data_IF_343342317155
#
_entry.id   IF_343342317155
#
_cell.length_a   1.000
_cell.length_b   1.000
_cell.length_c   1.000
_cell.angle_alpha   90.00
_cell.angle_beta   90.00
_cell.angle_gamma   90.00
#
_symmetry.space_group_name_H-M   'P 1'
#
loop_
_entity.id
_entity.type
_entity.pdbx_description
1 polymer ?
#
# COMPACT_ATOMS: atom_id res chain seq x y z
N UNK A 1 24.40 2.10 -2.82
CA UNK A 1 25.42 2.78 -3.91
C UNK A 1 25.91 1.13 -4.21
N UNK A 2 26.57 0.57 -3.26
CA UNK A 2 27.38 -0.64 -3.44
C UNK A 2 26.26 -1.90 -4.41
N UNK A 3 25.23 -2.03 -3.58
CA UNK A 3 24.42 -2.77 -4.21
C UNK A 3 24.06 -2.85 -5.52
N UNK A 4 23.52 -1.52 -5.79
CA UNK A 4 23.42 -1.35 -7.25
C UNK A 4 24.43 -1.24 -7.95
N UNK A 5 25.24 -1.59 -7.88
CA UNK A 5 26.99 -1.51 -8.73
C UNK A 5 27.02 -3.10 -8.83
N UNK A 6 26.56 -3.91 -8.10
CA UNK A 6 26.30 -5.21 -8.35
C UNK A 6 25.46 -5.99 -9.23
N UNK A 7 24.60 -5.34 -9.78
CA UNK A 7 23.31 -5.42 -10.36
C UNK A 7 22.18 -6.66 -10.30
N UNK A 8 22.11 -7.08 -8.83
CA UNK A 8 21.60 -8.17 -8.68
C UNK A 8 20.45 -8.15 -9.45
N UNK A 9 19.60 -9.31 -9.38
CA UNK A 9 18.27 -9.61 -10.05
C UNK A 9 17.38 -9.37 -8.67
N UNK A 10 17.26 -9.04 -7.65
CA UNK A 10 16.79 -9.17 -6.56
C UNK A 10 17.21 -8.05 -5.52
N UNK A 11 16.12 -7.10 -4.90
CA UNK A 11 16.95 -6.16 -3.71
C UNK A 11 16.35 -6.61 -2.91
N UNK A 12 16.56 -6.61 -1.17
CA UNK A 12 15.58 -6.41 -0.22
C UNK A 12 15.61 -5.55 0.66
N UNK A 13 14.94 -4.85 0.97
CA UNK A 13 14.63 -3.44 2.22
C UNK A 13 14.10 -3.41 2.97
N UNK A 14 14.67 -4.01 4.01
CA UNK A 14 13.60 -3.93 5.15
C UNK A 14 13.68 -2.63 6.00
N UNK A 15 12.47 -2.04 5.78
CA UNK A 15 12.27 -1.30 6.84
C UNK A 15 13.41 0.12 6.43
N UNK A 16 13.75 0.42 5.08
CA UNK A 16 14.70 1.28 4.79
C UNK A 16 13.74 2.69 5.46
N UNK A 17 12.90 3.18 4.76
CA UNK A 17 12.51 4.66 4.84
C UNK A 17 12.24 4.96 6.42
N UNK A 18 12.57 4.09 7.50
CA UNK A 18 11.78 4.07 9.05
C UNK A 18 12.59 5.38 9.29
N UNK A 19 13.29 5.71 9.19
CA UNK A 19 14.15 7.03 9.40
C UNK A 19 14.50 8.33 8.90
N UNK A 20 13.42 8.37 7.65
CA UNK A 20 13.39 9.35 6.97
C UNK A 20 12.08 10.34 7.23
N UNK A 21 12.06 11.35 6.63
CA UNK A 21 10.65 12.26 6.73
C UNK A 21 9.62 11.79 5.39
N UNK A 22 8.78 12.14 5.29
CA UNK A 22 8.13 11.98 4.12
C UNK A 22 8.33 12.18 3.02
N UNK A 23 9.23 13.29 2.79
CA UNK A 23 9.76 13.77 1.50
C UNK A 23 11.07 12.64 1.09
N UNK A 24 11.70 12.03 2.00
CA UNK A 24 12.37 11.54 1.81
C UNK A 24 12.43 10.16 1.90
N UNK A 25 11.03 9.51 1.89
CA UNK A 25 10.37 8.20 1.92
C UNK A 25 9.90 8.63 0.66
N UNK A 26 9.31 9.56 0.26
CA UNK A 26 9.31 9.17 -1.38
C UNK A 26 9.87 9.24 -2.34
N UNK A 27 11.32 10.20 -2.26
CA UNK A 27 12.32 9.95 -3.10
C UNK A 27 12.72 8.37 -2.89
N UNK A 28 12.72 7.85 -1.96
CA UNK A 28 13.42 6.41 -2.19
C UNK A 28 12.58 5.26 -2.92
N UNK A 29 11.23 5.78 -2.97
CA UNK A 29 9.98 5.08 -3.27
C UNK A 29 10.08 4.48 -5.19
N UNK A 30 10.21 6.23 -5.01
CA UNK A 30 10.36 6.58 -7.08
C UNK A 30 11.42 6.17 -7.49
N UNK A 31 12.45 6.17 -6.68
CA UNK A 31 14.15 6.00 -7.21
C UNK A 31 13.91 4.21 -7.46
N UNK A 32 13.63 3.43 -6.06
CA UNK A 32 13.21 2.13 -6.40
C UNK A 32 11.92 1.85 -7.15
N UNK A 33 10.98 1.94 -7.45
CA UNK A 33 10.09 1.55 -8.62
C UNK A 33 11.04 1.87 -9.52
N UNK A 34 11.46 3.15 -9.73
CA UNK A 34 12.61 3.30 -11.41
C UNK A 34 12.92 1.92 -11.72
N UNK A 35 13.99 1.40 -10.47
CA UNK A 35 15.15 0.37 -10.76
C UNK A 35 13.97 -0.75 -11.21
N UNK A 36 13.02 -0.46 -10.43
CA UNK A 36 11.76 -2.04 -10.86
C UNK A 36 11.66 -1.71 -12.23
N UNK A 37 11.10 -0.76 -13.00
CA UNK A 37 10.84 -0.74 -14.28
C UNK A 37 11.57 -0.90 -15.60
N UNK A 38 12.40 0.24 -14.94
CA UNK A 38 13.65 0.52 -16.02
C UNK A 38 14.57 -0.95 -16.15
N UNK A 39 15.15 -1.54 -14.93
CA UNK A 39 16.40 -2.26 -14.99
C UNK A 39 15.85 -3.97 -15.00
N UNK A 40 14.50 -3.79 -14.50
CA UNK A 40 13.71 -5.31 -14.20
C UNK A 40 14.22 -6.04 -12.97
N UNK A 41 14.86 -4.86 -11.91
CA UNK A 41 14.60 -5.83 -10.55
C UNK A 41 13.65 -5.71 -9.53
N UNK A 42 13.74 -6.98 -9.11
CA UNK A 42 12.77 -7.84 -8.05
C UNK A 42 12.53 -7.16 -7.11
N UNK A 43 12.11 -6.49 -6.32
CA UNK A 43 11.69 -5.62 -5.25
C UNK A 43 11.02 -6.20 -3.85
N UNK A 44 11.70 -6.44 -3.16
CA UNK A 44 11.15 -7.13 -1.74
C UNK A 44 11.55 -6.01 -0.81
N UNK A 45 10.30 -5.83 -0.43
CA UNK A 45 9.68 -4.38 0.22
C UNK A 45 9.27 -4.68 1.78
N UNK A 46 10.25 -4.54 2.48
CA UNK A 46 9.57 -4.79 4.24
C UNK A 46 9.64 -3.84 5.15
N UNK A 47 7.70 -3.46 5.04
CA UNK A 47 7.74 -2.28 5.90
C UNK A 47 6.38 -2.36 6.48
N UNK A 48 5.82 -1.56 7.52
CA UNK A 48 4.76 -1.28 8.37
C UNK A 48 3.60 0.16 7.94
N UNK A 49 4.68 0.87 6.71
CA UNK A 49 3.59 1.75 6.43
C UNK A 49 2.99 1.31 5.80
N UNK A 50 1.36 2.00 5.62
CA UNK A 50 0.58 1.07 4.79
C UNK A 50 0.28 2.10 3.24
N UNK A 51 0.96 3.34 3.23
CA UNK A 51 1.09 3.85 1.77
C UNK A 51 2.01 3.46 1.13
N UNK A 52 3.11 2.91 1.89
CA UNK A 52 4.41 2.26 1.19
C UNK A 52 3.84 0.60 0.40
N UNK A 53 3.60 0.18 1.45
CA UNK A 53 2.62 -1.20 0.71
C UNK A 53 1.40 -0.90 -0.59
N UNK A 54 0.56 0.14 -0.52
CA UNK A 54 -0.33 0.89 -1.50
C UNK A 54 0.41 0.38 -2.77
N UNK A 55 2.03 1.01 -2.64
CA UNK A 55 2.73 0.92 -3.77
C UNK A 55 3.19 -0.07 -4.51
N UNK A 56 2.68 -1.19 -4.19
CA UNK A 56 3.45 -2.63 -4.40
C UNK A 56 2.69 -3.29 -5.62
N UNK A 57 3.17 -4.02 -6.11
CA UNK A 57 2.61 -4.75 -7.50
C UNK A 57 1.79 -6.03 -6.53
N UNK A 58 2.16 -6.65 -5.49
CA UNK A 58 1.93 -7.03 -4.60
C UNK A 58 2.07 -7.56 -3.25
N UNK A 59 1.47 -7.67 -2.50
CA UNK A 59 1.44 -7.66 -0.58
C UNK A 59 1.56 -9.26 -0.16
N UNK A 60 2.42 -9.21 0.63
CA UNK A 60 2.23 -10.61 1.09
C UNK A 60 2.27 -10.09 2.90
N UNK A 61 0.96 -10.70 3.47
CA UNK A 61 1.10 -9.87 4.80
C UNK A 61 1.64 -11.53 5.86
N UNK A 62 2.47 -10.70 7.01
CA UNK A 62 2.82 -11.75 7.56
C UNK A 62 2.39 -11.66 8.91
N UNK A 63 1.51 -12.67 9.96
CA UNK A 63 1.50 -12.44 11.35
C UNK A 63 1.90 -14.10 11.65
N UNK A 64 2.69 -13.21 12.95
CA UNK A 64 3.04 -14.51 13.69
C UNK A 64 4.04 -15.51 12.85
N UNK A 65 5.13 -15.28 12.22
CA UNK A 65 5.86 -15.92 11.20
C UNK A 65 5.09 -16.57 10.39
N UNK A 66 3.74 -16.51 10.02
CA UNK A 66 3.39 -17.06 8.84
C UNK A 66 2.49 -16.29 7.88
N UNK A 67 2.81 -16.42 6.66
CA UNK A 67 1.97 -15.93 5.46
C UNK A 67 0.28 -16.19 5.74
N UNK A 68 -0.60 -14.75 5.99
CA UNK A 68 -1.64 -14.91 6.16
C UNK A 68 -2.64 -14.78 5.40
N UNK A 69 -2.36 -14.02 4.22
CA UNK A 69 -2.63 -13.36 2.77
C UNK A 69 -1.66 -12.19 2.19
N UNK A 70 -2.74 -12.89 1.31
CA UNK A 70 -1.28 -12.52 0.00
C UNK A 70 -2.45 -11.93 -1.64
N UNK A 71 -1.87 -10.86 -2.30
CA UNK A 71 -3.03 -10.45 -3.17
C UNK A 71 -2.55 -9.33 -3.85
N UNK A 72 -3.09 -8.59 -4.74
CA UNK A 72 -2.74 -6.74 -4.75
C UNK A 72 -3.08 -6.55 -3.89
N UNK A 73 -2.26 -4.94 -3.66
CA UNK A 73 -2.84 -4.00 -2.54
C UNK A 73 -4.13 -3.57 -2.33
N UNK A 74 -4.87 -3.68 -3.70
CA UNK A 74 -6.36 -3.64 -3.51
C UNK A 74 -7.30 -4.50 -2.78
N UNK A 75 -7.17 -5.96 -3.21
CA UNK A 75 -7.68 -7.52 -2.83
C UNK A 75 -7.23 -7.06 -1.31
N UNK A 76 -5.92 -6.42 -1.20
CA UNK A 76 -5.56 -7.13 0.39
C UNK A 76 -5.89 -6.18 1.22
N UNK A 77 -6.56 -4.88 1.68
CA UNK A 77 -6.39 -3.76 1.56
C UNK A 77 -8.19 -3.81 1.37
N UNK A 78 -9.00 -4.40 0.64
CA UNK A 78 -10.29 -4.38 0.81
C UNK A 78 -10.55 -5.47 2.24
N UNK A 79 -10.29 -6.19 2.66
CA UNK A 79 -10.12 -6.44 3.64
C UNK A 79 -9.81 -6.10 4.75
N UNK A 80 -9.94 -4.87 5.25
CA UNK A 80 -9.47 -4.20 5.68
C UNK A 80 -9.74 -4.61 7.88
N UNK A 81 -11.16 -5.24 7.86
CA UNK A 81 -11.66 -6.21 9.03
C UNK A 81 -10.81 -7.23 9.41
N UNK A 82 -10.55 -7.75 8.21
CA UNK A 82 -9.66 -9.26 8.76
C UNK A 82 -8.25 -8.65 9.24
N UNK A 83 -7.52 -7.44 8.79
CA UNK A 83 -6.42 -6.94 8.54
C UNK A 83 -6.10 -6.57 9.99
N UNK A 84 -7.14 -5.64 10.61
CA UNK A 84 -7.64 -5.24 11.81
C UNK A 84 -7.36 -6.01 12.58
N UNK A 85 -7.96 -7.43 12.51
CA UNK A 85 -8.17 -8.72 13.77
C UNK A 85 -6.65 -9.22 13.66
N UNK A 86 -5.80 -8.90 13.04
CA UNK A 86 -4.58 -9.51 13.22
C UNK A 86 -3.61 -8.03 13.38
N UNK A 87 -3.99 -6.98 14.00
CA UNK A 87 -3.66 -5.92 14.68
C UNK A 87 -2.69 -5.46 13.55
N UNK A 88 -3.05 -5.38 12.20
CA UNK A 88 -2.56 -4.52 11.18
C UNK A 88 -3.23 -3.40 10.54
N UNK A 89 -2.87 -2.30 9.99
CA UNK A 89 -3.12 -1.46 9.27
C UNK A 89 -3.48 -1.60 7.93
N UNK A 90 -4.18 -0.68 7.66
CA UNK A 90 -5.24 -0.37 5.87
C UNK A 90 -4.39 1.15 5.78
N UNK A 91 -4.25 1.96 4.38
CA UNK A 91 -4.31 3.32 3.79
C UNK A 91 -5.42 3.98 4.86
N UNK A 92 -5.12 5.26 5.27
CA UNK A 92 -6.13 6.00 6.30
C UNK A 92 -7.48 6.14 4.77
N UNK A 93 -7.38 6.30 3.80
CA UNK A 93 -8.49 6.52 2.54
C UNK A 93 -9.08 5.19 2.94
N UNK A 94 -8.62 4.08 2.76
CA UNK A 94 -8.76 2.77 2.72
C UNK A 94 -9.91 2.94 4.37
N UNK A 95 -9.34 2.76 5.37
CA UNK A 95 -10.11 3.00 6.59
C UNK A 95 -11.61 4.02 6.99
N UNK A 96 -11.39 4.82 6.34
CA UNK A 96 -12.01 6.13 5.89
C UNK A 96 -13.51 5.30 5.17
N UNK A 97 -13.25 5.47 4.10
CA UNK A 97 -14.09 4.34 3.37
C UNK A 97 -14.95 3.65 3.66
N UNK A 98 -14.42 2.53 4.14
CA UNK A 98 -14.75 1.15 5.27
C UNK A 98 -16.20 2.13 6.03
N UNK A 99 -15.67 2.89 7.25
CA UNK A 99 -16.35 3.72 7.81
C UNK A 99 -17.86 4.21 6.96
N UNK A 100 -17.30 4.38 6.21
CA UNK A 100 -18.27 5.66 5.00
C UNK A 100 -19.43 4.46 4.73
N UNK A 101 -18.91 3.28 3.77
CA UNK A 101 -19.68 2.26 3.58
C UNK A 101 -20.64 2.26 4.73
N UNK A 102 -20.17 1.48 5.91
CA UNK A 102 -20.88 1.27 7.30
C UNK A 102 -21.80 2.17 7.27
N UNK A 103 -21.65 3.62 7.33
CA UNK A 103 -22.85 4.50 7.40
C UNK A 103 -23.53 4.41 5.88
N UNK A 104 -23.93 3.38 5.42
CA UNK A 104 -24.45 3.83 3.97
C UNK A 104 -23.93 4.38 2.96
N UNK A 105 -22.70 4.85 2.57
CA UNK A 105 -22.28 5.62 1.67
C UNK A 105 -22.00 4.09 0.95
N UNK A 106 -22.01 4.64 -0.63
CA UNK A 106 -21.81 3.72 -1.81
C UNK A 106 -20.48 3.75 -2.18
N UNK A 107 -19.31 3.71 -1.45
CA UNK A 107 -17.70 3.65 -1.85
C UNK A 107 -17.49 2.54 -1.56
N UNK A 108 -16.58 2.02 -2.85
CA UNK A 108 -15.71 1.02 -3.09
C UNK A 108 -14.98 0.62 -2.09
N UNK A 109 -14.25 -0.70 -1.70
CA UNK A 109 -13.89 -0.98 -0.84
C UNK A 109 -12.62 -1.35 -1.02
N UNK A 110 -11.95 -1.05 -2.19
CA UNK A 110 -10.93 -0.76 -2.63
C UNK A 110 -10.24 0.38 -2.85
N UNK A 111 -10.68 1.11 -2.22
CA UNK A 111 -9.85 2.40 -2.18
C UNK A 111 -8.49 2.31 -1.85
N UNK A 112 -7.38 2.64 -2.13
CA UNK A 112 -6.19 2.89 -1.94
C UNK A 112 -5.42 4.15 -1.37
N UNK A 113 -5.61 5.39 -1.80
CA UNK A 113 -5.35 6.27 -2.06
C UNK A 113 -6.35 7.68 -2.43
N UNK A 114 -5.96 9.20 -1.72
CA UNK A 114 -6.79 9.80 -1.95
C UNK A 114 -7.07 10.15 -3.40
N UNK A 115 -6.67 9.89 -4.15
CA UNK A 115 -7.35 10.44 -5.57
C UNK A 115 -8.53 9.56 -5.72
N UNK A 116 -8.05 7.99 -5.40
CA UNK A 116 -9.37 7.24 -5.63
C UNK A 116 -10.82 7.59 -4.86
N UNK A 117 -10.60 8.07 -3.54
CA UNK A 117 -11.31 8.14 -2.32
C UNK A 117 -12.08 9.28 -2.80
N UNK A 118 -11.27 10.52 -3.15
CA UNK A 118 -11.92 11.44 -3.32
C UNK A 118 -13.10 11.90 -5.36
N UNK A 119 -12.52 10.62 -5.49
CA UNK A 119 -13.45 10.33 -7.02
C UNK A 119 -14.50 9.62 -6.88
N UNK A 120 -14.63 8.77 -5.52
CA UNK A 120 -15.59 7.93 -5.07
C UNK A 120 -16.53 8.83 -4.47
N UNK A 121 -16.33 9.37 -3.19
CA UNK A 121 -17.02 10.72 -2.89
C UNK A 121 -17.78 11.52 -3.84
N UNK A 122 -17.35 12.14 -4.49
CA UNK A 122 -17.67 13.14 -4.95
C UNK A 122 -18.60 12.21 -5.73
N UNK A 123 -18.98 11.25 -6.24
CA UNK A 123 -19.55 10.50 -7.15
C UNK A 123 -21.14 10.19 -6.00
N UNK A 124 -20.60 9.83 -4.79
CA UNK A 124 -21.94 9.74 -4.08
C UNK A 124 -22.32 10.93 -3.96
N UNK A 125 -22.01 12.23 -3.49
CA UNK A 125 -22.50 13.46 -3.63
C UNK A 125 -23.28 13.52 -5.04
N UNK A 126 -22.75 13.60 -6.09
CA UNK A 126 -23.52 14.09 -7.25
C UNK A 126 -24.87 13.14 -7.60
N UNK A 127 -24.74 11.43 -7.07
CA UNK A 127 -25.76 10.82 -7.04
C UNK A 127 -26.73 10.73 -6.01
N UNK A 128 -26.49 11.74 -4.69
CA UNK A 128 -27.36 12.13 -4.12
C UNK A 128 -28.25 13.01 -4.52
N UNK A 129 -28.28 13.93 -5.63
CA UNK A 129 -29.48 15.02 -6.43
C UNK A 129 -30.38 14.26 -7.32
#
# INVERSE_FOLDING_TARGET
>A
AGVLAMKPKCIVFDESTAMLDPVGRREVLEAVRELNEKEGITILWITHYMDEAAQADRILVMNEGKLVMEGTPREVFAQADQLKSWHLDVPQVTELASELRKRGMNIPADVINVKEFVEAAARCFVGAE
#
